data_IF_939056044011
#
_entry.id   IF_939056044011
#
_cell.length_a   1.000
_cell.length_b   1.000
_cell.length_c   1.000
_cell.angle_alpha   90.00
_cell.angle_beta   90.00
_cell.angle_gamma   90.00
#
_symmetry.space_group_name_H-M   'P 1'
#
loop_
_entity.id
_entity.type
_entity.pdbx_description
1 polymer ?
#
# COMPACT_ATOMS: atom_id res chain seq x y z
N UNK A 1 20.21 13.79 52.43
CA UNK A 1 19.90 11.92 52.19
C UNK A 1 18.47 11.77 51.49
N UNK A 2 17.54 12.32 51.84
CA UNK A 2 16.72 12.69 51.33
C UNK A 2 15.95 12.86 49.68
N UNK A 3 16.66 13.39 49.02
CA UNK A 3 16.67 14.09 47.45
C UNK A 3 16.98 12.74 47.06
N UNK A 4 18.18 11.81 47.72
CA UNK A 4 18.14 10.95 46.28
C UNK A 4 17.33 9.61 46.79
N UNK A 5 16.59 9.48 48.00
CA UNK A 5 15.61 8.62 48.06
C UNK A 5 14.37 8.93 47.35
N UNK A 6 14.03 10.61 47.24
CA UNK A 6 13.43 10.58 46.26
C UNK A 6 13.36 10.37 45.21
N UNK A 7 14.48 10.72 44.16
CA UNK A 7 14.80 10.69 42.95
C UNK A 7 14.90 8.68 42.99
N UNK A 8 15.51 8.36 43.52
CA UNK A 8 15.36 6.68 43.43
C UNK A 8 13.83 5.99 43.21
N UNK A 9 12.87 6.73 44.01
CA UNK A 9 11.50 6.52 44.17
C UNK A 9 10.77 6.71 42.61
N UNK A 10 11.16 7.75 42.12
CA UNK A 10 10.64 8.03 40.75
C UNK A 10 11.11 7.35 39.73
N UNK A 11 12.91 6.81 40.40
CA UNK A 11 12.95 5.96 38.60
C UNK A 11 12.37 4.75 39.15
N UNK A 12 12.34 4.27 39.95
CA UNK A 12 11.81 2.63 40.38
C UNK A 12 10.10 2.61 39.76
N UNK A 13 9.41 3.83 40.91
CA UNK A 13 8.25 4.15 39.95
C UNK A 13 8.10 3.94 38.59
N UNK A 14 8.59 5.08 37.94
CA UNK A 14 8.60 5.16 35.74
C UNK A 14 9.00 3.63 35.49
N UNK A 15 10.02 3.36 36.03
CA UNK A 15 10.94 1.84 35.30
C UNK A 15 9.48 0.50 35.63
N UNK A 16 9.15 0.59 36.84
CA UNK A 16 7.95 -0.36 37.03
C UNK A 16 6.32 -0.19 36.39
N UNK A 17 6.35 1.27 35.83
CA UNK A 17 5.14 1.50 34.63
C UNK A 17 5.43 1.06 33.47
N UNK A 18 6.97 1.65 33.14
CA UNK A 18 7.28 1.10 31.84
C UNK A 18 7.23 0.04 32.00
N UNK A 19 7.95 -1.16 32.53
CA UNK A 19 7.92 -2.60 32.32
C UNK A 19 6.46 -3.31 32.57
N UNK A 20 5.42 -2.35 33.17
CA UNK A 20 3.92 -2.76 33.10
C UNK A 20 3.58 -2.64 31.96
N UNK A 21 3.27 -1.18 31.40
CA UNK A 21 3.11 -1.09 30.13
C UNK A 21 3.69 -1.83 28.54
N UNK A 22 4.96 -1.92 28.96
CA UNK A 22 5.91 -2.94 27.52
C UNK A 22 5.36 -4.48 28.18
N UNK A 23 4.99 -5.18 28.64
CA UNK A 23 4.04 -6.21 29.10
C UNK A 23 3.02 -6.42 28.78
N UNK A 24 2.18 -5.42 28.80
CA UNK A 24 0.73 -4.94 28.68
C UNK A 24 0.94 -4.98 26.80
N UNK A 25 1.57 -4.45 25.99
CA UNK A 25 1.58 -4.08 24.85
C UNK A 25 1.88 -5.61 24.25
N UNK A 26 3.41 -6.43 24.65
CA UNK A 26 3.75 -7.11 24.51
C UNK A 26 2.67 -8.53 24.60
N UNK A 27 1.91 -8.40 25.37
CA UNK A 27 1.09 -9.34 25.05
C UNK A 27 -0.25 -9.67 24.28
N UNK A 28 -0.68 -8.09 24.28
CA UNK A 28 -1.77 -7.77 23.16
C UNK A 28 -0.78 -8.01 21.62
N UNK A 29 0.29 -7.85 21.02
CA UNK A 29 1.10 -7.85 20.21
C UNK A 29 0.49 -8.98 19.15
N UNK A 30 0.14 -9.47 18.07
CA UNK A 30 -0.04 -10.78 17.41
C UNK A 30 -0.91 -11.84 17.98
N UNK A 31 -1.61 -11.03 19.07
CA UNK A 31 -2.86 -12.45 19.61
C UNK A 31 -4.26 -12.50 18.39
N UNK A 32 -4.24 -11.92 17.40
CA UNK A 32 -4.82 -12.64 16.61
C UNK A 32 -4.44 -13.16 15.41
N UNK A 33 -3.47 -13.38 15.25
CA UNK A 33 -2.63 -14.00 14.16
C UNK A 33 -2.84 -15.13 13.59
N UNK A 34 -3.58 -15.95 14.69
CA UNK A 34 -4.39 -17.52 14.23
C UNK A 34 -5.94 -17.13 13.70
N UNK A 35 -6.13 -16.01 13.21
CA UNK A 35 -7.31 -15.36 12.20
C UNK A 35 -6.60 -15.35 11.09
N UNK A 36 -7.16 -16.18 9.83
CA UNK A 36 -6.44 -16.17 8.40
C UNK A 36 -8.22 -15.78 7.85
N UNK A 37 -7.83 -14.69 7.07
CA UNK A 37 -9.10 -14.40 6.36
C UNK A 37 -8.92 -14.56 4.56
N UNK A 38 -9.87 -14.73 3.84
CA UNK A 38 -9.53 -13.91 2.02
C UNK A 38 -8.88 -13.14 2.06
N UNK A 39 -8.19 -12.58 1.00
CA UNK A 39 -7.98 -11.13 0.32
C UNK A 39 -9.19 -10.75 -0.23
N UNK A 40 -10.09 -11.74 -0.84
CA UNK A 40 -11.36 -11.23 -1.24
C UNK A 40 -12.72 -10.74 -0.72
N UNK A 41 -12.23 -11.03 0.99
CA UNK A 41 -13.66 -10.70 1.53
C UNK A 41 -12.83 -9.73 2.88
N UNK A 42 -11.68 -9.58 2.97
CA UNK A 42 -11.00 -8.99 3.88
C UNK A 42 -10.65 -7.44 3.75
N UNK A 43 -10.47 -6.49 4.07
CA UNK A 43 -9.36 -5.05 3.60
C UNK A 43 -8.44 -5.51 4.62
N UNK A 44 -8.02 -6.18 5.80
CA UNK A 44 -7.20 -6.49 6.49
C UNK A 44 -6.08 -6.80 5.55
N UNK A 45 -4.60 -6.39 6.25
CA UNK A 45 -3.37 -7.01 5.09
C UNK A 45 -2.89 -7.99 6.12
N UNK A 46 -2.78 -7.75 7.45
CA UNK A 46 -1.97 -8.49 8.52
C UNK A 46 -3.40 -9.87 8.79
N UNK A 47 -4.09 -9.96 8.67
CA UNK A 47 -4.85 -11.18 8.70
C UNK A 47 -5.35 -11.82 7.23
N UNK A 48 -4.73 -11.58 6.26
CA UNK A 48 -4.88 -12.07 4.88
C UNK A 48 -3.28 -12.55 4.69
N UNK A 49 -2.25 -12.07 5.26
CA UNK A 49 -0.84 -12.40 4.63
C UNK A 49 -0.46 -13.60 5.87
N UNK A 50 0.17 -14.37 5.36
CA UNK A 50 1.27 -15.31 6.11
C UNK A 50 2.02 -15.28 6.84
N UNK A 51 2.50 -16.45 7.73
CA UNK A 51 4.42 -16.33 8.60
C UNK A 51 4.98 -17.08 7.59
N UNK A 52 6.57 -16.54 7.43
CA UNK A 52 7.19 -17.74 6.90
C UNK A 52 7.26 -18.24 5.36
N UNK A 53 6.25 -17.43 4.73
CA UNK A 53 5.92 -17.66 3.46
C UNK A 53 6.58 -17.19 2.42
N UNK A 54 6.87 -17.85 1.10
CA UNK A 54 7.34 -17.09 -0.13
C UNK A 54 6.21 -17.10 -1.12
N UNK A 55 6.37 -15.68 -1.81
CA UNK A 55 5.77 -14.72 -2.63
C UNK A 55 6.60 -14.28 -3.65
N UNK A 56 5.67 -15.16 -5.21
CA UNK A 56 6.64 -14.61 -6.15
C UNK A 56 6.66 -12.93 -6.57
N UNK A 57 5.54 -12.61 -5.84
CA UNK A 57 5.02 -11.18 -5.87
C UNK A 57 3.79 -10.49 -4.75
N UNK A 58 4.68 -9.08 -4.52
CA UNK A 58 3.87 -8.67 -3.52
C UNK A 58 3.72 -6.77 -4.20
N UNK A 59 2.25 -6.82 -4.58
CA UNK A 59 1.59 -5.76 -4.83
C UNK A 59 1.43 -4.37 -3.80
N UNK A 60 2.08 -3.41 -4.05
CA UNK A 60 1.80 -2.27 -3.18
C UNK A 60 0.33 -1.07 -3.77
N UNK A 61 0.02 -0.41 -3.20
CA UNK A 61 -0.89 0.83 -3.41
C UNK A 61 -1.80 1.32 -2.90
N UNK A 62 -2.91 2.23 -3.27
CA UNK A 62 -3.80 2.68 -2.66
C UNK A 62 -4.89 1.59 -2.97
N UNK A 63 -6.15 2.29 -2.76
CA UNK A 63 -7.73 1.51 -3.72
C UNK A 63 -7.74 0.80 -4.64
N UNK A 64 -6.69 1.91 -5.83
CA UNK A 64 -6.80 1.49 -7.20
C UNK A 64 -5.51 0.20 -7.66
N UNK A 65 -4.92 -0.32 -6.46
CA UNK A 65 -4.22 -1.12 -6.12
C UNK A 65 -4.97 -2.22 -5.54
N UNK A 66 -5.86 -1.74 -4.35
CA UNK A 66 -6.73 -3.08 -3.65
C UNK A 66 -7.85 -4.16 -4.64
N UNK A 67 -8.05 -3.64 -5.89
CA UNK A 67 -9.05 -3.78 -6.47
C UNK A 67 -8.73 -5.05 -6.89
N UNK A 68 -7.38 -5.16 -7.23
CA UNK A 68 -6.58 -6.64 -7.87
C UNK A 68 -7.08 -7.85 -7.02
N UNK A 69 -7.30 -7.78 -5.98
CA UNK A 69 -7.85 -8.81 -4.61
C UNK A 69 -9.21 -8.43 -4.06
N UNK A 70 -10.14 -7.33 -4.90
CA UNK A 70 -11.37 -7.67 -4.34
C UNK A 70 -12.43 -8.42 -5.28
N UNK A 71 -13.28 -8.70 -4.52
CA UNK A 71 -14.51 -9.67 -5.47
C UNK A 71 -14.52 -10.62 -6.11
N UNK A 72 -13.44 -11.46 -5.61
CA UNK A 72 -13.09 -12.85 -6.58
C UNK A 72 -11.51 -12.63 -7.39
N UNK A 73 -11.34 -11.25 -7.81
CA UNK A 73 -10.32 -10.79 -8.33
C UNK A 73 -9.12 -11.37 -8.25
N UNK A 74 -8.45 -11.39 -6.60
CA UNK A 74 -7.35 -12.45 -5.78
C UNK A 74 -7.34 -13.33 -6.78
N UNK A 75 -7.93 -14.76 -7.04
CA UNK A 75 -7.46 -15.88 -7.57
C UNK A 75 -7.46 -15.58 -8.81
N UNK A 76 -8.13 -14.81 -9.62
CA UNK A 76 -7.85 -14.26 -10.77
C UNK A 76 -6.79 -13.99 -11.04
N UNK A 77 -6.11 -12.71 -10.35
CA UNK A 77 -4.69 -12.82 -10.69
C UNK A 77 -3.71 -13.63 -10.10
N UNK A 78 -3.83 -14.37 -9.55
CA UNK A 78 -2.82 -15.56 -9.08
C UNK A 78 -3.26 -16.19 -10.17
N UNK A 79 -3.81 -16.49 -10.98
CA UNK A 79 -3.57 -18.02 -11.42
C UNK A 79 -3.20 -17.22 -12.85
N UNK A 80 -3.69 -15.83 -13.48
CA UNK A 80 -3.13 -15.02 -14.62
C UNK A 80 -0.98 -14.84 -14.84
N UNK A 81 -0.87 -14.68 -12.98
CA UNK A 81 0.26 -14.03 -12.31
C UNK A 81 1.15 -16.11 -12.02
N UNK A 82 0.52 -17.15 -12.07
CA UNK A 82 1.20 -18.56 -11.94
C UNK A 82 1.77 -18.40 -10.79
N UNK A 83 0.97 -17.80 -9.53
CA UNK A 83 1.90 -17.89 -8.60
C UNK A 83 0.76 -16.96 -7.27
N UNK A 84 1.09 -17.53 -6.32
CA UNK A 84 0.44 -16.87 -4.88
C UNK A 84 0.98 -14.80 -4.91
N UNK A 85 0.04 -14.32 -4.63
CA UNK A 85 0.43 -12.83 -4.50
C UNK A 85 -0.03 -12.53 -3.07
N UNK A 86 0.59 -11.66 -2.84
CA UNK A 86 0.01 -11.05 -1.64
C UNK A 86 -0.02 -9.81 -2.10
N UNK A 87 -1.40 -8.89 -1.95
CA UNK A 87 -1.43 -7.86 -2.05
C UNK A 87 -1.92 -6.95 -0.79
N UNK A 88 -0.75 -6.44 -0.74
CA UNK A 88 -0.52 -5.29 0.59
C UNK A 88 -1.17 -3.51 0.23
N UNK A 89 -1.85 -3.72 -1.09
CA UNK A 89 -2.45 -2.50 -1.56
C UNK A 89 -3.61 -2.31 0.07
N UNK A 90 -4.36 -0.84 -0.01
CA UNK A 90 -4.98 -0.24 0.86
C UNK A 90 -6.02 0.27 0.39
N UNK A 91 -7.28 0.18 0.93
CA UNK A 91 -8.27 0.92 0.21
C UNK A 91 -8.87 2.28 1.68
N UNK A 92 -8.07 3.33 0.76
CA UNK A 92 -8.17 4.61 1.69
C UNK A 92 -7.12 4.63 2.31
N UNK A 93 -6.25 4.98 2.00
CA UNK A 93 -5.13 5.45 2.82
C UNK A 93 -3.83 4.32 3.11
N UNK A 94 -3.82 3.85 1.03
CA UNK A 94 -2.50 3.03 0.79
C UNK A 94 -1.58 3.83 0.42
N UNK A 95 -0.76 5.05 0.54
CA UNK A 95 0.35 5.88 0.14
C UNK A 95 1.45 5.46 0.62
N UNK A 96 2.48 5.97 0.19
CA UNK A 96 4.10 5.40 0.55
C UNK A 96 4.53 5.19 1.57
N UNK A 97 3.82 5.87 2.91
CA UNK A 97 4.00 5.87 4.40
C UNK A 97 3.26 4.16 4.50
N UNK A 98 2.28 4.31 4.35
CA UNK A 98 1.10 2.95 4.90
C UNK A 98 1.82 1.69 4.05
N UNK A 99 2.40 1.64 2.68
CA UNK A 99 2.53 0.58 2.08
C UNK A 99 4.13 0.28 2.55
N UNK A 100 5.14 1.30 2.84
CA UNK A 100 6.48 1.04 3.68
C UNK A 100 5.98 0.04 5.01
N UNK A 101 4.72 0.61 6.25
CA UNK A 101 5.04 0.10 7.02
C UNK A 101 3.82 -1.20 6.82
N UNK A 102 3.19 -1.85 5.48
CA UNK A 102 3.11 -2.92 5.71
C UNK A 102 3.80 -3.63 5.11
N UNK A 103 4.58 -3.25 3.73
CA UNK A 103 5.91 -4.07 3.54
C UNK A 103 6.87 -4.31 4.72
N UNK A 104 7.36 -3.20 5.25
CA UNK A 104 8.14 -3.96 6.47
C UNK A 104 7.50 -4.57 7.85
N UNK A 105 6.25 -4.87 7.74
CA UNK A 105 5.48 -5.96 8.57
C UNK A 105 5.89 -7.01 7.98
N UNK A 106 5.19 -7.35 6.75
CA UNK A 106 5.46 -8.35 5.73
C UNK A 106 7.00 -9.13 5.89
N UNK A 107 8.13 -8.64 5.61
CA UNK A 107 8.98 -8.63 5.76
C UNK A 107 9.72 -9.15 7.29
N UNK A 108 9.19 -8.51 8.49
CA UNK A 108 9.26 -8.71 9.72
C UNK A 108 8.53 -10.13 10.60
N UNK A 109 7.50 -10.42 8.98
CA UNK A 109 6.81 -11.59 9.83
C UNK A 109 7.59 -13.27 9.02
N UNK A 110 8.45 -12.86 8.62
CA UNK A 110 9.53 -13.96 7.82
C UNK A 110 9.51 -14.39 6.27
N UNK A 111 8.52 -13.25 6.00
CA UNK A 111 7.90 -13.31 4.36
C UNK A 111 9.04 -13.08 3.47
N UNK A 112 9.29 -13.70 2.27
CA UNK A 112 9.88 -13.48 1.37
C UNK A 112 9.33 -13.05 -0.15
N UNK A 113 10.18 -12.19 -0.86
CA UNK A 113 9.72 -12.05 -1.94
C UNK A 113 10.45 -11.79 -3.06
N UNK A 114 10.25 -12.20 -4.61
CA UNK A 114 11.08 -12.09 -5.79
C UNK A 114 10.66 -10.80 -6.29
N UNK A 115 9.74 -10.18 -6.49
CA UNK A 115 9.13 -8.79 -6.95
C UNK A 115 8.34 -7.71 -6.31
N UNK A 116 8.70 -6.99 -5.73
CA UNK A 116 7.35 -6.15 -5.48
C UNK A 116 7.48 -5.39 -6.72
N UNK A 117 5.73 -4.70 -6.96
CA UNK A 117 5.06 -4.24 -7.66
C UNK A 117 4.03 -2.96 -6.80
N UNK A 118 4.64 -1.73 -6.90
CA UNK A 118 4.26 -0.64 -6.48
C UNK A 118 3.55 -0.06 -7.89
N UNK A 119 1.60 -0.29 -7.31
CA UNK A 119 1.07 0.52 -8.16
C UNK A 119 0.64 2.17 -8.11
N UNK A 120 1.11 2.84 -8.78
CA UNK A 120 1.56 3.92 -8.73
C UNK A 120 0.40 5.01 -8.96
N UNK A 121 0.18 6.02 -7.83
CA UNK A 121 -0.88 7.07 -8.10
C UNK A 121 0.29 8.25 -7.61
N UNK A 122 -0.52 9.00 -8.61
CA UNK A 122 0.46 10.32 -8.39
C UNK A 122 0.24 11.43 -7.21
N UNK A 123 -0.97 11.49 -6.58
CA UNK A 123 -1.66 12.10 -6.08
C UNK A 123 -1.13 11.87 -4.44
N UNK A 124 -0.62 10.92 -4.20
CA UNK A 124 0.41 10.48 -2.92
C UNK A 124 1.09 10.69 -2.29
N UNK A 125 2.06 11.30 -3.38
CA UNK A 125 3.16 12.43 -3.53
C UNK A 125 2.56 13.25 -2.90
N UNK A 126 1.65 14.02 -3.33
CA UNK A 126 1.34 15.35 -2.56
C UNK A 126 0.04 15.60 -1.75
N UNK A 127 -0.30 14.38 -0.70
CA UNK A 127 -1.64 14.39 -0.16
C UNK A 127 -0.91 13.43 1.20
N UNK A 128 -1.30 14.47 2.87
CA UNK A 128 -1.18 13.88 3.86
C UNK A 128 -2.04 12.66 4.36
N UNK A 129 -3.10 12.86 3.49
CA UNK A 129 -4.70 12.39 3.73
C UNK A 129 -4.74 10.40 3.56
N UNK A 130 -3.60 10.03 2.35
CA UNK A 130 -3.15 9.29 1.91
C UNK A 130 -1.77 8.44 2.94
N UNK A 131 -1.18 9.38 3.62
CA UNK A 131 -0.10 9.06 4.55
C UNK A 131 -0.18 9.02 5.68
N UNK A 132 -0.41 10.17 6.18
CA UNK A 132 -0.49 9.77 7.56
C UNK A 132 -1.59 10.82 8.64
N UNK A 133 -2.86 11.62 7.29
CA UNK A 133 -4.00 12.41 7.96
C UNK A 133 -4.64 11.47 8.06
N UNK A 134 -4.32 10.39 8.35
CA UNK A 134 -6.13 9.55 8.12
C UNK A 134 -5.97 8.11 8.83
N UNK A 135 -6.88 7.20 9.35
CA UNK A 135 -6.48 5.95 9.74
C UNK A 135 -7.16 4.41 9.29
N UNK A 136 -7.81 5.22 8.03
CA UNK A 136 -8.24 3.70 7.26
C UNK A 136 -7.13 2.51 6.76
N UNK A 137 -5.89 2.72 6.76
CA UNK A 137 -4.63 1.75 6.67
C UNK A 137 -4.52 1.38 8.12
N UNK A 138 -5.18 1.37 9.02
CA UNK A 138 -4.99 0.76 10.46
C UNK A 138 -6.44 0.63 10.96
N UNK A 139 -7.42 0.80 10.82
CA UNK A 139 -8.69 0.72 11.39
C UNK A 139 -9.35 -0.47 11.29
N UNK A 140 -8.36 -1.66 10.74
CA UNK A 140 -8.90 -3.20 10.03
C UNK A 140 -7.80 -4.06 10.35
N UNK A 141 -6.49 -3.08 11.12
CA UNK A 141 -5.76 -4.03 11.50
C UNK A 141 -5.65 -4.44 12.92
N UNK A 142 -4.75 -5.70 13.04
CA UNK A 142 -4.97 -5.99 14.43
C UNK A 142 -3.47 -5.99 14.89
N UNK A 143 -3.57 -5.83 16.59
CA UNK A 143 -2.29 -4.86 17.29
C UNK A 143 -1.60 -5.92 17.24
N UNK A 144 -0.27 -4.68 16.68
CA UNK A 144 1.20 -5.61 16.38
C UNK A 144 2.02 -4.19 16.99
N UNK A 145 2.70 -4.86 18.19
CA UNK A 145 3.76 -3.79 18.89
C UNK A 145 4.92 -3.61 17.17
N UNK A 146 5.19 -4.69 16.03
CA UNK A 146 6.36 -4.16 15.35
C UNK A 146 5.44 -2.80 14.46
N UNK A 147 4.39 -2.79 14.24
CA UNK A 147 3.57 -1.74 13.82
C UNK A 147 3.51 -0.18 14.29
N UNK A 148 3.45 -0.44 15.83
CA UNK A 148 2.98 0.20 16.92
C UNK A 148 4.77 1.28 16.81
N UNK A 149 5.53 0.49 17.04
CA UNK A 149 6.84 0.71 17.26
C UNK A 149 7.18 1.52 15.98
N UNK A 150 6.91 1.12 14.58
CA UNK A 150 6.85 1.76 13.45
C UNK A 150 6.23 3.09 12.94
N UNK A 151 5.24 3.05 13.55
CA UNK A 151 3.95 4.42 13.61
C UNK A 151 4.66 5.60 14.40
N UNK A 152 5.72 5.13 15.56
CA UNK A 152 6.32 6.13 16.56
C UNK A 152 7.75 6.85 15.91
N UNK A 153 8.69 5.53 14.96
CA UNK A 153 9.70 5.78 14.52
C UNK A 153 9.75 6.85 13.39
N UNK A 154 8.82 6.33 12.62
CA UNK A 154 8.29 7.13 11.49
C UNK A 154 7.77 8.08 11.75
N UNK A 155 7.32 8.86 13.24
CA UNK A 155 6.55 9.99 13.14
C UNK A 155 5.51 10.21 12.72
N UNK A 156 4.83 9.41 12.57
CA UNK A 156 2.96 9.54 12.44
C UNK A 156 2.29 10.31 13.47
N UNK A 157 1.10 10.78 13.15
CA UNK A 157 0.84 12.18 13.84
C UNK A 157 0.22 11.07 15.31
N UNK A 158 0.31 11.84 16.50
CA UNK A 158 0.06 10.94 17.57
C UNK A 158 -1.68 10.41 17.65
N UNK A 159 -2.64 10.96 17.45
CA UNK A 159 -3.74 10.40 16.93
C UNK A 159 -3.54 9.49 16.32
N UNK A 160 -3.24 9.01 15.33
CA UNK A 160 -3.08 7.85 14.26
C UNK A 160 -2.63 6.74 15.04
N UNK A 161 -1.07 7.29 16.02
CA UNK A 161 -0.98 6.43 17.10
C UNK A 161 -1.87 5.83 17.82
N UNK A 162 -2.23 7.07 18.38
CA UNK A 162 -3.24 6.27 19.59
C UNK A 162 -4.73 5.66 18.87
N UNK A 163 -5.16 5.78 17.95
CA UNK A 163 -5.91 5.19 16.84
C UNK A 163 -5.62 3.74 17.12
N UNK A 164 -4.17 3.39 16.85
CA UNK A 164 -3.96 1.99 16.33
C UNK A 164 -3.40 1.44 17.77
N UNK A 165 -3.37 2.23 18.74
CA UNK A 165 -3.63 1.69 20.38
C UNK A 165 -5.14 0.92 20.34
N UNK A 166 -6.13 1.67 19.66
CA UNK A 166 -7.57 1.40 20.35
C UNK A 166 -8.19 0.08 19.81
N UNK A 167 -7.15 -0.67 18.92
CA UNK A 167 -7.43 -1.74 18.03
C UNK A 167 -7.18 -2.74 19.23
N UNK A 168 -6.26 -2.66 20.34
CA UNK A 168 -6.05 -3.39 21.19
C UNK A 168 -7.95 -3.95 21.74
N UNK A 169 -8.97 -3.30 21.57
CA UNK A 169 -10.43 -3.08 21.89
C UNK A 169 -11.01 -4.03 21.04
N UNK A 170 -10.43 -4.43 19.88
CA UNK A 170 -11.55 -4.79 19.29
C UNK A 170 -11.47 -6.53 19.25
N UNK A 171 -12.74 -6.93 19.16
CA UNK A 171 -12.84 -8.51 19.90
C UNK A 171 -13.66 -8.86 18.41
N UNK A 172 -14.24 -8.69 17.44
CA UNK A 172 -14.70 -8.81 16.09
C UNK A 172 -14.44 -8.81 14.48
N UNK A 173 -12.81 -9.43 14.48
CA UNK A 173 -12.16 -8.88 13.50
C UNK A 173 -12.65 -9.09 12.61
N UNK A 174 -13.34 -10.40 12.46
CA UNK A 174 -14.16 -10.71 11.03
C UNK A 174 -15.25 -9.45 10.54
N UNK A 175 -15.75 -8.88 11.35
CA UNK A 175 -16.75 -8.04 10.89
C UNK A 175 -15.83 -6.68 10.74
N UNK A 176 -14.90 -6.00 11.43
CA UNK A 176 -14.34 -4.48 10.76
C UNK A 176 -13.63 -4.79 9.85
N UNK A 177 -12.65 -6.12 9.52
CA UNK A 177 -12.00 -5.95 8.25
C UNK A 177 -13.04 -6.16 6.86
N UNK A 178 -13.92 -6.37 7.02
CA UNK A 178 -14.97 -7.49 6.10
C UNK A 178 -14.87 -6.38 4.64
N UNK A 179 -14.94 -6.62 4.01
CA UNK A 179 -14.81 -5.87 2.48
C UNK A 179 -16.35 -5.09 2.27
N UNK A 180 -16.50 -3.74 2.47
CA UNK A 180 -17.70 -3.18 2.26
C UNK A 180 -18.59 -3.35 1.50
N UNK A 181 -18.39 -3.24 0.32
CA UNK A 181 -18.30 -2.95 -1.47
C UNK A 181 -18.83 -4.37 -1.75
N UNK A 182 -19.02 -5.50 -1.72
CA UNK A 182 -18.86 -6.78 -2.79
C UNK A 182 -19.84 -6.33 -4.48
N UNK A 183 -19.60 -6.89 -5.12
CA UNK A 183 -19.58 -6.65 -6.37
C UNK A 183 -19.24 -5.24 -7.35
N UNK A 184 -18.38 -4.44 -6.62
CA UNK A 184 -17.90 -3.30 -6.93
C UNK A 184 -17.12 -3.65 -8.47
N UNK A 185 -16.65 -4.01 -8.51
CA UNK A 185 -16.02 -4.50 -10.12
C UNK A 185 -16.56 -5.29 -10.87
N UNK A 186 -17.73 -5.64 -10.77
CA UNK A 186 -18.31 -6.31 -11.62
C UNK A 186 -19.78 -5.08 -12.76
N UNK A 187 -19.01 -3.99 -12.02
CA UNK A 187 -19.83 -2.82 -12.97
C UNK A 187 -19.13 -2.04 -14.00
N UNK A 188 -19.39 -1.88 -14.67
CA UNK A 188 -18.79 -1.05 -15.96
C UNK A 188 -19.16 0.74 -16.13
N UNK A 189 -18.70 1.34 -16.37
CA UNK A 189 -18.01 2.82 -16.93
C UNK A 189 -18.98 3.22 -17.88
N UNK A 190 -20.12 3.43 -18.05
CA UNK A 190 -21.58 4.05 -19.30
C UNK A 190 -20.48 4.95 -20.22
N UNK A 191 -20.11 5.62 -18.94
CA UNK A 191 -19.83 7.38 -19.32
C UNK A 191 -18.50 7.88 -19.17
N UNK A 192 -17.86 8.25 -19.62
CA UNK A 192 -16.65 9.07 -18.91
C UNK A 192 -17.39 10.53 -18.99
N UNK A 193 -17.41 11.18 -17.76
CA UNK A 193 -17.67 12.19 -17.06
C UNK A 193 -17.16 13.14 -16.81
N UNK A 194 -17.10 14.26 -17.85
CA UNK A 194 -15.75 15.23 -17.71
C UNK A 194 -16.14 16.65 -16.70
N UNK A 195 -17.29 16.11 -16.36
CA UNK A 195 -17.71 17.35 -15.08
C UNK A 195 -17.03 16.70 -13.42
N UNK A 196 -17.14 15.04 -13.32
CA UNK A 196 -16.84 14.57 -12.63
C UNK A 196 -15.40 14.42 -12.51
N UNK A 197 -14.69 14.16 -13.92
CA UNK A 197 -13.55 14.13 -13.88
C UNK A 197 -12.93 15.49 -13.81
N UNK A 198 -13.71 16.53 -14.09
CA UNK A 198 -13.04 18.27 -13.17
C UNK A 198 -13.14 18.51 -11.74
N UNK A 199 -14.30 17.84 -11.87
CA UNK A 199 -14.46 17.99 -9.75
C UNK A 199 -13.59 17.00 -8.98
N UNK A 200 -12.94 15.92 -9.56
CA UNK A 200 -11.84 15.12 -9.30
C UNK A 200 -10.78 16.00 -8.89
N UNK A 201 -10.46 16.91 -9.85
CA UNK A 201 -9.21 17.20 -10.42
C UNK A 201 -9.04 18.26 -9.42
N UNK A 202 -9.93 19.31 -9.44
CA UNK A 202 -10.29 19.67 -8.46
C UNK A 202 -9.94 19.43 -6.69
N UNK A 203 -10.63 18.22 -6.34
CA UNK A 203 -9.86 17.85 -4.88
C UNK A 203 -8.75 17.62 -4.73
N UNK A 204 -8.19 16.98 -6.19
CA UNK A 204 -6.95 16.48 -5.86
C UNK A 204 -6.16 17.95 -5.55
N UNK A 205 -6.51 19.25 -6.16
CA UNK A 205 -5.45 20.21 -6.36
C UNK A 205 -5.39 21.21 -5.56
N UNK A 206 -6.79 21.07 -4.42
CA UNK A 206 -6.83 21.43 -3.36
C UNK A 206 -6.22 20.72 -1.65
N UNK A 207 -5.74 19.59 -2.31
CA UNK A 207 -4.60 18.94 -0.98
C UNK A 207 -3.29 18.95 -1.94
N UNK A 208 -3.12 19.46 -2.87
CA UNK A 208 -1.67 19.54 -3.38
C UNK A 208 -0.83 20.22 -2.80
N UNK A 209 0.30 19.53 -2.19
CA UNK A 209 1.32 20.67 -1.29
C UNK A 209 2.67 19.79 -2.15
N UNK A 210 3.22 20.57 -2.97
CA UNK A 210 4.84 20.39 -2.95
C UNK A 210 5.73 20.37 -1.62
N UNK A 211 5.46 20.60 -0.15
CA UNK A 211 6.18 19.99 1.07
C UNK A 211 6.06 18.50 1.11
N UNK A 212 4.68 18.19 0.89
CA UNK A 212 3.97 16.84 0.81
C UNK A 212 5.21 16.01 0.04
N UNK A 213 5.82 16.62 -1.55
CA UNK A 213 5.95 16.00 -2.46
C UNK A 213 7.70 15.55 -2.12
N UNK A 214 8.26 16.51 -1.41
CA UNK A 214 9.68 16.19 -0.80
C UNK A 214 9.83 15.30 -0.12
N UNK A 215 8.69 15.23 1.07
CA UNK A 215 8.52 14.24 2.17
C UNK A 215 8.46 12.71 1.84
N UNK A 216 7.70 12.71 1.15
CA UNK A 216 6.75 11.31 0.59
C UNK A 216 7.51 10.81 -0.17
N UNK A 217 8.55 11.67 -1.64
CA UNK A 217 9.61 11.07 -2.25
C UNK A 217 10.41 10.29 -1.43
N UNK A 218 10.95 10.89 -0.41
CA UNK A 218 12.24 10.20 0.66
C UNK A 218 11.41 9.10 1.12
N UNK A 219 10.17 8.32 0.98
CA UNK A 219 9.66 6.77 1.27
C UNK A 219 10.25 5.90 0.21
N UNK A 220 10.11 6.66 -1.05
CA UNK A 220 10.72 5.73 -2.40
C UNK A 220 12.04 5.01 -2.11
N UNK A 221 12.90 6.08 -1.62
CA UNK A 221 14.31 5.05 -1.28
C UNK A 221 14.03 4.42 -0.16
N UNK A 222 13.34 4.59 1.05
CA UNK A 222 13.18 3.91 2.23
C UNK A 222 12.26 2.26 1.78
N UNK A 223 11.49 2.16 0.73
CA UNK A 223 10.88 1.07 0.54
C UNK A 223 11.76 0.34 -0.84
N UNK A 224 12.89 1.05 -1.63
CA UNK A 224 13.53 0.64 -2.22
C UNK A 224 15.31 0.06 -1.39
N UNK A 225 15.20 0.61 -0.56
CA UNK A 225 16.40 0.20 0.90
C UNK A 225 15.54 -1.47 1.60
N UNK A 226 14.47 -1.32 1.94
CA UNK A 226 13.92 -2.26 1.83
C UNK A 226 13.68 -3.32 1.52
N UNK A 227 13.31 -3.44 -0.04
CA UNK A 227 13.17 -4.56 -1.07
C UNK A 227 14.72 -4.35 -1.24
N UNK A 228 15.29 -4.11 -1.14
CA UNK A 228 17.48 -4.29 -1.62
C UNK A 228 17.51 -5.31 -0.44
N UNK A 229 17.33 -5.22 0.83
CA UNK A 229 17.59 -5.84 2.06
C UNK A 229 17.49 -6.84 2.08
N UNK A 230 15.75 -7.50 1.42
CA UNK A 230 15.70 -8.65 1.57
C UNK A 230 15.87 -9.25 0.16
N UNK A 231 16.68 -9.17 -0.78
CA UNK A 231 16.90 -9.60 -1.80
C UNK A 231 15.97 -9.38 -2.88
N UNK A 232 15.21 -8.35 -3.01
CA UNK A 232 13.82 -8.57 -4.07
C UNK A 232 14.68 -7.49 -5.09
N UNK A 233 13.57 -7.40 -5.96
CA UNK A 233 13.54 -6.20 -7.10
C UNK A 233 12.18 -5.70 -6.68
N UNK A 234 12.23 -4.46 -7.62
CA UNK A 234 10.70 -3.10 -7.37
C UNK A 234 10.18 -2.41 -8.68
N UNK A 235 9.40 -2.86 -9.44
CA UNK A 235 8.71 -1.95 -10.27
C UNK A 235 7.87 -1.23 -9.69
N UNK A 236 7.83 0.20 -9.94
CA UNK A 236 6.53 1.37 -9.93
C UNK A 236 6.36 0.99 -11.56
N UNK A 237 4.89 1.26 -11.25
CA UNK A 237 3.67 1.00 -12.57
C UNK A 237 3.00 2.14 -11.99
N UNK A 238 2.83 2.83 -13.10
CA UNK A 238 1.81 4.59 -13.22
C UNK A 238 0.57 3.89 -13.12
N UNK A 239 0.00 3.65 -12.97
CA UNK A 239 -1.35 3.13 -13.05
C UNK A 239 -2.22 3.83 -13.81
N UNK A 240 -3.03 3.31 -15.36
CA UNK A 240 -4.10 4.45 -16.30
C UNK A 240 -4.69 5.10 -15.79
N UNK A 241 -4.73 6.44 -16.50
CA UNK A 241 -6.17 7.37 -15.67
C UNK A 241 -6.75 8.21 -16.70
N UNK A 242 -8.37 7.78 -16.34
CA UNK A 242 -8.69 8.63 -17.15
C UNK A 242 -8.62 10.07 -17.55
N UNK A 243 -7.88 10.63 -16.64
CA UNK A 243 -7.33 11.84 -16.72
C UNK A 243 -6.71 12.51 -16.93
N UNK A 244 -6.04 12.98 -18.64
CA UNK A 244 -4.83 13.61 -18.64
C UNK A 244 -3.86 14.47 -18.17
N UNK A 245 -4.34 15.56 -17.61
CA UNK A 245 -3.91 16.63 -16.68
C UNK A 245 -3.75 15.88 -15.30
N UNK A 246 -3.83 14.71 -14.91
CA UNK A 246 -3.96 14.63 -13.31
C UNK A 246 -2.71 15.18 -12.63
N UNK A 247 -3.10 15.87 -11.41
CA UNK A 247 -2.09 16.62 -10.54
C UNK A 247 -0.67 15.91 -10.40
N UNK A 248 0.03 16.34 -10.72
CA UNK A 248 1.81 15.66 -10.01
C UNK A 248 2.02 14.65 -11.13
N UNK A 249 1.36 14.53 -11.62
CA UNK A 249 2.00 13.70 -13.09
C UNK A 249 3.22 13.48 -13.43
N UNK A 250 3.71 14.91 -13.71
CA UNK A 250 4.82 15.45 -14.35
C UNK A 250 5.47 14.99 -13.54
N UNK A 251 5.64 15.31 -11.86
CA UNK A 251 6.56 15.26 -11.11
C UNK A 251 6.98 13.91 -10.64
N UNK A 252 5.92 12.85 -10.58
CA UNK A 252 6.19 11.60 -10.19
C UNK A 252 7.09 11.31 -11.03
N UNK A 253 6.73 11.29 -12.38
CA UNK A 253 7.07 10.98 -13.47
C UNK A 253 8.47 10.54 -13.56
N UNK A 254 9.17 11.81 -13.71
CA UNK A 254 10.28 12.24 -13.59
C UNK A 254 11.19 12.07 -12.46
N UNK A 255 11.00 12.21 -11.17
CA UNK A 255 11.07 11.05 -9.59
C UNK A 255 11.58 9.81 -9.93
N UNK A 256 10.34 9.26 -10.24
CA UNK A 256 10.00 7.47 -10.31
C UNK A 256 10.97 7.16 -11.62
N UNK A 257 11.47 7.68 -13.16
CA UNK A 257 12.22 7.63 -14.02
C UNK A 257 13.63 7.93 -13.43
N UNK A 258 14.27 8.95 -12.48
CA UNK A 258 15.47 9.12 -12.20
C UNK A 258 15.53 8.37 -11.10
N UNK A 259 14.70 7.55 -10.51
CA UNK A 259 15.23 6.81 -9.34
C UNK A 259 15.59 5.70 -10.03
N UNK A 260 14.77 4.92 -11.30
CA UNK A 260 15.22 3.60 -11.61
C UNK A 260 16.16 3.87 -12.88
N UNK A 261 16.83 4.34 -13.62
CA UNK A 261 18.06 4.67 -14.00
C UNK A 261 18.97 4.71 -13.01
N UNK A 262 19.22 5.23 -11.77
CA UNK A 262 20.28 5.41 -10.87
C UNK A 262 20.77 3.80 -10.16
N UNK A 263 19.17 3.50 -9.50
CA UNK A 263 19.37 2.31 -8.53
C UNK A 263 19.26 0.27 -9.42
N UNK A 264 19.90 -0.22 -9.34
CA UNK A 264 20.07 -1.66 -9.70
C UNK A 264 18.59 -2.03 -8.93
N UNK A 265 17.82 -2.76 -9.98
CA UNK A 265 16.89 -3.65 -9.08
C UNK A 265 15.52 -2.61 -8.92
N UNK A 266 15.75 -1.55 -9.76
CA UNK A 266 14.45 -0.59 -9.44
C UNK A 266 14.42 -0.83 -11.19
N UNK A 267 12.92 -0.35 -11.66
CA UNK A 267 12.23 -0.39 -12.64
C UNK A 267 11.27 0.29 -12.84
N UNK A 268 11.10 1.06 -13.58
CA UNK A 268 9.52 2.01 -13.72
C UNK A 268 8.93 2.16 -15.05
N UNK A 269 7.25 2.19 -15.24
CA UNK A 269 6.57 2.26 -16.46
C UNK A 269 5.54 3.16 -15.92
N UNK A 270 5.89 4.02 -16.94
CA UNK A 270 4.45 4.69 -17.18
C UNK A 270 3.31 4.75 -17.91
N UNK A 271 2.45 3.85 -17.51
CA UNK A 271 1.22 3.41 -17.83
C UNK A 271 0.07 4.98 -17.83
N UNK A 272 0.28 5.86 -17.77
CA UNK A 272 -0.94 6.65 -17.20
C UNK A 272 -1.55 7.28 -18.44
N UNK A 273 -1.09 6.73 -19.31
CA UNK A 273 -2.26 7.58 -20.76
C UNK A 273 -1.98 6.11 -21.51
N UNK A 274 -2.25 5.02 -20.64
CA UNK A 274 -2.76 3.79 -21.24
C UNK A 274 -4.07 3.34 -20.98
N UNK A 275 -4.82 2.59 -21.77
CA UNK A 275 -5.79 1.87 -21.09
C UNK A 275 -7.25 2.96 -21.07
N UNK A 276 -7.22 4.23 -22.34
CA UNK A 276 -8.36 4.76 -21.93
C UNK A 276 -9.72 4.51 -22.43
N UNK A 277 -9.79 3.24 -22.56
CA UNK A 277 -11.28 2.60 -22.78
C UNK A 277 -11.82 2.33 -21.73
N UNK A 278 -13.07 2.94 -21.58
CA UNK A 278 -14.32 3.09 -20.37
C UNK A 278 -14.51 2.05 -20.06
N UNK A 279 -14.49 0.91 -20.63
CA UNK A 279 -15.11 -0.21 -20.95
C UNK A 279 -14.42 -1.18 -19.34
N UNK A 280 -13.01 -0.30 -19.31
CA UNK A 280 -12.10 -1.38 -18.54
C UNK A 280 -12.14 -0.71 -17.07
N UNK A 281 -12.98 0.01 -16.71
CA UNK A 281 -13.57 0.85 -15.28
C UNK A 281 -14.86 0.78 -14.84
N UNK A 282 -14.91 0.50 -13.69
CA UNK A 282 -16.35 0.69 -13.08
C UNK A 282 -16.44 2.52 -12.58
N UNK A 283 -15.65 2.63 -12.10
CA UNK A 283 -15.97 3.89 -12.14
C UNK A 283 -14.42 5.08 -12.54
N UNK A 284 -14.93 6.05 -12.95
CA UNK A 284 -13.39 7.32 -13.25
C UNK A 284 -11.86 7.23 -13.03
N UNK A 285 -11.73 6.14 -12.25
CA UNK A 285 -10.32 5.94 -11.80
C UNK A 285 -9.83 4.63 -11.23
N UNK A 286 -10.81 3.61 -11.27
CA UNK A 286 -10.48 2.32 -10.70
C UNK A 286 -10.68 1.24 -11.90
N UNK A 287 -10.46 -0.16 -11.69
CA UNK A 287 -10.35 -0.56 -13.29
C UNK A 287 -11.75 -1.75 -12.76
N UNK A 288 -12.54 -2.26 -13.34
CA UNK A 288 -13.70 -3.46 -13.33
C UNK A 288 -13.03 -4.39 -13.51
N UNK A 289 -13.34 -5.69 -13.64
CA UNK A 289 -12.62 -7.10 -13.21
C UNK A 289 -11.94 -7.14 -15.35
N UNK A 290 -12.67 -6.76 -15.85
CA UNK A 290 -12.44 -6.79 -17.00
C UNK A 290 -10.98 -6.27 -17.52
N UNK A 291 -10.97 -4.80 -16.89
CA UNK A 291 -9.84 -4.26 -16.66
C UNK A 291 -8.16 -4.88 -15.97
N UNK A 292 -8.86 -5.49 -14.85
CA UNK A 292 -7.86 -6.05 -14.14
C UNK A 292 -7.49 -7.61 -14.39
N UNK A 293 -7.82 -8.34 -15.15
CA UNK A 293 -7.66 -9.43 -16.31
C UNK A 293 -6.72 -8.83 -17.69
N UNK A 294 -7.63 -7.11 -18.32
CA UNK A 294 -6.21 -7.44 -19.19
C UNK A 294 -5.61 -6.76 -18.15
N UNK A 295 -4.98 -5.94 -17.51
CA UNK A 295 -3.60 -4.85 -17.41
C UNK A 295 -3.09 -6.15 -16.57
N UNK A 296 -3.48 -6.86 -15.84
CA UNK A 296 -3.03 -8.26 -15.55
C UNK A 296 -1.78 -8.92 -16.61
N UNK A 297 -2.61 -9.51 -17.25
CA UNK A 297 -2.11 -10.14 -18.69
C UNK A 297 -1.03 -9.30 -19.68
N UNK A 298 -1.23 -8.07 -19.76
CA UNK A 298 -0.75 -7.07 -20.90
C UNK A 298 0.74 -6.07 -19.43
N UNK A 299 0.25 -6.18 -18.71
CA UNK A 299 1.53 -5.21 -18.03
C UNK A 299 2.27 -6.13 -16.81
N UNK A 300 1.31 -7.06 -15.71
CA UNK A 300 1.99 -7.30 -14.51
C UNK A 300 3.01 -8.64 -15.14
N UNK A 301 2.08 -9.40 -15.56
CA UNK A 301 2.73 -10.93 -15.90
C UNK A 301 3.88 -10.69 -17.06
N UNK A 302 4.17 -10.22 -17.70
CA UNK A 302 5.39 -9.13 -18.62
C UNK A 302 6.58 -8.81 -17.54
N UNK A 303 5.93 -8.32 -16.70
CA UNK A 303 6.95 -7.52 -15.89
C UNK A 303 7.61 -8.73 -14.78
N UNK A 304 6.85 -9.42 -14.27
CA UNK A 304 7.64 -10.31 -13.57
C UNK A 304 8.24 -11.32 -14.58
N UNK A 305 8.25 -11.81 -15.76
CA UNK A 305 8.68 -12.64 -16.67
C UNK A 305 9.76 -11.74 -17.52
N UNK A 306 10.16 -10.51 -16.97
CA UNK A 306 10.95 -9.40 -17.72
C UNK A 306 11.27 -9.36 -19.07
N UNK A 307 9.86 -8.82 -19.52
CA UNK A 307 9.39 -8.79 -20.82
C UNK A 307 9.30 -7.27 -20.30
N UNK A 308 8.58 -6.50 -21.74
CA UNK A 308 8.20 -5.00 -21.23
C UNK A 308 6.72 -5.28 -21.66
N UNK A 309 6.01 -4.72 -20.71
CA UNK A 309 4.44 -4.38 -21.13
C UNK A 309 4.31 -4.14 -22.37
N UNK A 310 2.91 -4.44 -22.73
CA UNK A 310 2.08 -4.08 -23.94
C UNK A 310 1.07 -3.78 -24.20
N UNK A 311 0.53 -2.74 -23.83
CA UNK A 311 -1.14 -2.08 -22.94
C UNK A 311 -1.27 -0.83 -24.49
N UNK A 312 -2.28 -1.20 -25.39
CA UNK A 312 -2.95 -0.24 -26.41
C UNK A 312 -2.16 -0.09 -27.16
N UNK A 313 -0.83 -1.08 -27.70
CA UNK A 313 0.09 -0.69 -28.72
C UNK A 313 1.06 -0.08 -28.36
N UNK A 314 1.10 0.77 -27.22
CA UNK A 314 2.49 1.01 -26.56
C UNK A 314 3.55 0.00 -26.12
N UNK A 315 4.86 0.35 -26.58
CA UNK A 315 5.75 -0.52 -26.49
C UNK A 315 6.73 -0.18 -25.56
N UNK A 316 6.99 -0.98 -24.76
CA UNK A 316 7.96 -0.11 -23.35
C UNK A 316 9.38 -0.51 -23.31
N UNK A 317 10.75 -0.26 -23.62
CA UNK A 317 11.56 -0.61 -23.15
C UNK A 317 12.22 -1.44 -22.20
N UNK A 318 12.61 -2.77 -22.18
CA UNK A 318 12.97 -3.55 -21.07
C UNK A 318 14.58 -2.96 -21.09
N UNK A 319 14.67 -2.52 -19.41
CA UNK A 319 15.33 -2.15 -19.04
C UNK A 319 16.81 -2.98 -18.39
N UNK A 320 17.99 -2.42 -18.95
CA UNK A 320 19.30 -3.65 -18.82
C UNK A 320 19.19 -3.90 -17.14
N UNK A 321 19.51 -5.01 -16.57
CA UNK A 321 19.17 -5.81 -15.44
C UNK A 321 20.90 -5.38 -14.88
#
# INVERSE_FOLDING_TARGET
MKGKIFIFKIILFGSLNLGILAGLLWYFSGQHRDIHLSYDESESNLLVIGENKHYPVVLLGTSRGRVFSRDGNHAMVEQILEGKVANLSKGGGGGLMPAEVHLSYFFNRGNTVDHVIYLVDPWVFFSAINNEDNDFFLRDEPFELFIFWKLITDRFPSDRIFSYLQMIAVTDWKKISRYAAPGLTEGTLQKIDAIKLEEARQHYLSKYDLNNFDKYSGKVNAINQLVKKNRARITYVMLPLLMPDFPGLSEVDKLLTETASREKGVMYYNCASCVQDKQFYYDHMHFNKSGIDFFTRNCLYPILHRKAPALDGIYFSVGDD
#
